data_IF_052529480781
#
_entry.id   IF_052529480781
#
_cell.length_a   1.000
_cell.length_b   1.000
_cell.length_c   1.000
_cell.angle_alpha   90.00
_cell.angle_beta   90.00
_cell.angle_gamma   90.00
#
_symmetry.space_group_name_H-M   'P 1'
#
loop_
_entity.id
_entity.type
_entity.pdbx_description
1 polymer ?
#
# COMPACT_ATOMS: atom_id res chain seq x y z
N UNK A 1 -17.31 52.88 -49.02
CA UNK A 1 -17.08 51.98 -47.61
C UNK A 1 -17.84 51.38 -47.74
N UNK A 2 -18.18 49.88 -47.53
CA UNK A 2 -18.22 48.48 -47.09
C UNK A 2 -18.11 48.57 -46.12
N UNK A 3 -19.39 47.67 -45.44
CA UNK A 3 -19.51 47.83 -43.83
C UNK A 3 -18.76 46.27 -43.30
N UNK A 4 -18.36 45.96 -44.11
CA UNK A 4 -17.91 44.46 -44.36
C UNK A 4 -16.47 44.64 -43.37
N UNK A 5 -15.61 45.18 -43.15
CA UNK A 5 -14.68 45.00 -42.53
C UNK A 5 -14.48 45.05 -40.70
N UNK A 6 -15.84 45.39 -39.83
CA UNK A 6 -16.03 45.62 -38.68
C UNK A 6 -16.13 44.07 -38.25
N UNK A 7 -17.49 43.29 -39.25
CA UNK A 7 -17.81 41.75 -39.01
C UNK A 7 -16.85 40.90 -38.97
N UNK A 8 -15.56 40.89 -39.69
CA UNK A 8 -14.55 40.01 -39.93
C UNK A 8 -13.74 40.14 -38.54
N UNK A 9 -13.73 41.01 -38.16
CA UNK A 9 -12.17 41.18 -36.94
C UNK A 9 -13.65 40.48 -35.55
N UNK A 10 -15.05 40.78 -35.26
CA UNK A 10 -15.34 40.01 -34.61
C UNK A 10 -15.51 38.62 -34.91
N UNK A 11 -15.45 37.81 -35.90
CA UNK A 11 -15.82 36.37 -35.97
C UNK A 11 -14.24 35.79 -35.70
N UNK A 12 -13.40 36.51 -35.53
CA UNK A 12 -12.15 35.74 -34.96
C UNK A 12 -11.97 35.59 -33.55
N UNK A 13 -12.23 36.21 -32.74
CA UNK A 13 -12.38 35.71 -31.34
C UNK A 13 -13.65 34.75 -30.78
N UNK A 14 -14.68 34.63 -31.72
CA UNK A 14 -15.70 33.45 -31.53
C UNK A 14 -14.83 32.68 -31.84
N UNK A 15 -14.19 31.95 -33.53
CA UNK A 15 -13.83 30.83 -33.41
C UNK A 15 -12.64 30.54 -32.54
N UNK A 16 -12.02 31.04 -31.80
CA UNK A 16 -11.26 30.92 -31.08
C UNK A 16 -11.76 30.18 -29.59
N UNK A 17 -12.98 30.37 -29.67
CA UNK A 17 -14.24 29.99 -28.68
C UNK A 17 -14.41 28.20 -28.62
N UNK A 18 -14.48 27.63 -30.17
CA UNK A 18 -15.02 26.67 -30.39
C UNK A 18 -13.78 25.62 -30.79
N UNK A 19 -12.32 26.22 -30.61
CA UNK A 19 -11.41 25.08 -30.64
C UNK A 19 -11.21 24.74 -29.33
N UNK A 20 -11.96 23.21 -28.65
CA UNK A 20 -11.64 22.67 -27.33
C UNK A 20 -10.23 23.01 -26.90
N UNK A 21 -9.60 23.46 -26.28
CA UNK A 21 -8.29 23.67 -25.35
C UNK A 21 -7.44 22.64 -26.27
N UNK A 22 -6.25 22.55 -26.69
CA UNK A 22 -5.25 21.70 -27.08
C UNK A 22 -5.51 20.30 -26.13
N UNK A 23 -5.61 18.89 -27.02
CA UNK A 23 -6.04 17.86 -26.63
C UNK A 23 -4.87 16.95 -25.68
N UNK A 24 -4.98 17.76 -24.23
CA UNK A 24 -4.18 17.28 -23.35
C UNK A 24 -4.20 15.85 -22.76
N UNK A 25 -5.89 15.48 -23.30
CA UNK A 25 -6.66 14.63 -23.03
C UNK A 25 -6.27 13.43 -23.83
N UNK A 26 -5.12 13.24 -25.22
CA UNK A 26 -4.77 12.35 -25.76
C UNK A 26 -4.04 11.77 -25.39
N UNK A 27 -2.91 12.27 -25.12
CA UNK A 27 -1.50 11.57 -24.64
C UNK A 27 -1.96 11.20 -23.16
N UNK A 28 -2.15 11.57 -22.49
CA UNK A 28 -2.29 10.69 -20.59
C UNK A 28 -3.14 9.71 -21.12
N UNK A 29 -4.57 9.80 -21.72
CA UNK A 29 -5.12 8.42 -21.89
C UNK A 29 -4.56 7.40 -22.66
N UNK A 30 -4.12 7.59 -23.83
CA UNK A 30 -2.84 6.80 -23.81
C UNK A 30 -1.99 6.16 -22.59
N UNK A 31 -1.42 6.96 -22.38
CA UNK A 31 -0.13 6.61 -21.13
C UNK A 31 -0.84 5.94 -20.16
N UNK A 32 -2.09 6.32 -19.92
CA UNK A 32 -2.97 5.63 -18.84
C UNK A 32 -3.55 4.01 -19.12
N UNK A 33 -3.44 4.06 -20.92
CA UNK A 33 -4.05 2.62 -21.25
C UNK A 33 -2.34 2.10 -21.55
N UNK A 34 -1.58 2.35 -21.19
CA UNK A 34 -0.29 1.45 -21.62
C UNK A 34 0.36 0.68 -20.67
N UNK A 35 -0.13 1.97 -19.28
CA UNK A 35 0.32 1.51 -17.86
C UNK A 35 -0.67 0.08 -17.70
N UNK A 36 -1.49 0.36 -18.05
CA UNK A 36 -2.95 -0.57 -17.68
C UNK A 36 -2.35 -1.74 -17.93
N UNK A 37 -2.46 -1.72 -19.29
CA UNK A 37 -1.59 -2.86 -19.99
C UNK A 37 -0.65 -3.60 -19.77
N UNK A 38 0.36 -2.86 -19.10
CA UNK A 38 1.49 -3.15 -18.29
C UNK A 38 1.52 -3.95 -17.19
N UNK A 39 0.30 -3.53 -16.06
CA UNK A 39 -0.04 -3.44 -15.03
C UNK A 39 -0.85 -4.96 -15.58
N UNK A 40 -1.88 -4.96 -16.34
CA UNK A 40 -2.45 -6.17 -16.44
C UNK A 40 -1.33 -7.65 -17.07
N UNK A 41 -0.19 -7.53 -17.75
CA UNK A 41 0.71 -8.15 -18.09
C UNK A 41 1.47 -8.98 -17.16
N UNK A 42 1.77 -8.32 -16.03
CA UNK A 42 2.39 -8.21 -14.78
C UNK A 42 1.38 -9.04 -14.13
N UNK A 43 0.02 -9.28 -13.58
CA UNK A 43 -0.75 -9.43 -13.14
C UNK A 43 -0.77 -10.95 -13.91
N UNK A 44 -1.07 -10.93 -15.28
CA UNK A 44 -1.26 -12.22 -16.21
C UNK A 44 -0.15 -13.23 -16.46
N UNK A 45 1.24 -13.00 -15.16
CA UNK A 45 2.32 -13.58 -15.36
C UNK A 45 1.92 -14.58 -13.81
N UNK A 46 1.30 -16.08 -13.86
CA UNK A 46 1.22 -17.01 -12.93
C UNK A 46 1.93 -17.17 -11.71
N UNK A 47 2.76 -15.97 -11.59
CA UNK A 47 3.42 -15.55 -10.25
C UNK A 47 3.08 -14.10 -9.75
N UNK A 48 2.43 -13.54 -9.44
CA UNK A 48 3.08 -12.59 -8.27
C UNK A 48 3.30 -13.09 -7.73
N UNK A 49 4.86 -12.68 -7.35
CA UNK A 49 6.16 -13.09 -6.80
C UNK A 49 5.42 -13.54 -5.41
N UNK A 50 5.10 -14.38 -4.82
CA UNK A 50 3.76 -14.90 -4.17
C UNK A 50 4.44 -14.73 -2.85
N UNK A 51 4.21 -13.24 -2.62
CA UNK A 51 5.26 -12.75 -1.11
C UNK A 51 5.05 -13.71 -0.40
N UNK A 52 6.34 -14.72 0.39
CA UNK A 52 5.77 -15.62 0.80
C UNK A 52 5.81 -14.98 2.64
N UNK A 53 4.89 -15.42 3.55
CA UNK A 53 4.85 -15.31 4.82
C UNK A 53 5.82 -15.80 5.26
N UNK A 54 7.40 -15.16 5.75
CA UNK A 54 8.42 -15.62 6.58
C UNK A 54 8.22 -15.40 7.89
N UNK A 55 8.12 -16.19 8.86
CA UNK A 55 8.38 -16.22 10.55
C UNK A 55 9.06 -16.57 11.00
N UNK A 56 8.80 -16.04 12.27
CA UNK A 56 10.52 -16.60 13.29
C UNK A 56 9.73 -16.75 14.83
N UNK A 57 10.40 -17.45 15.48
CA UNK A 57 9.79 -17.06 17.14
C UNK A 57 10.98 -16.59 17.67
N UNK A 58 10.68 -15.48 18.73
CA UNK A 58 11.75 -14.75 19.68
C UNK A 58 11.06 -14.99 20.90
N UNK A 59 11.99 -15.87 21.47
CA UNK A 59 11.82 -16.20 22.75
C UNK A 59 12.75 -15.78 23.71
N UNK A 60 12.01 -15.13 25.41
CA UNK A 60 12.87 -14.06 25.82
C UNK A 60 12.02 -14.93 27.59
N UNK A 61 13.26 -14.41 28.68
CA UNK A 61 12.73 -14.76 29.77
C UNK A 61 11.63 -13.41 30.21
N UNK A 62 10.74 -14.27 31.20
CA UNK A 62 9.89 -13.12 31.82
C UNK A 62 8.86 -12.72 30.97
N UNK A 63 8.30 -11.82 31.04
CA UNK A 63 6.52 -11.65 30.84
C UNK A 63 6.71 -10.90 29.02
N UNK A 64 7.94 -10.48 28.75
CA UNK A 64 7.98 -9.81 27.07
C UNK A 64 8.82 -10.73 26.32
N UNK A 65 8.00 -10.63 25.04
CA UNK A 65 9.26 -10.88 24.18
C UNK A 65 8.94 -10.10 22.42
N UNK A 66 9.60 -9.26 22.25
CA UNK A 66 10.06 -8.32 21.43
C UNK A 66 10.14 -8.76 19.64
N UNK A 67 9.59 -8.67 18.71
CA UNK A 67 9.94 -8.88 17.11
C UNK A 67 11.00 -8.11 16.87
N UNK A 68 12.14 -8.31 15.82
CA UNK A 68 12.63 -7.61 15.60
C UNK A 68 12.26 -6.64 14.91
N UNK A 69 13.05 -5.16 14.27
CA UNK A 69 12.69 -4.54 13.52
C UNK A 69 12.20 -4.87 11.93
N UNK A 70 10.96 -4.47 11.35
CA UNK A 70 10.30 -4.84 10.21
C UNK A 70 9.45 -5.96 10.30
N UNK A 71 9.37 -6.82 11.50
CA UNK A 71 8.50 -7.86 11.53
C UNK A 71 7.47 -7.52 12.31
N UNK A 72 5.77 -8.24 12.19
CA UNK A 72 5.15 -7.98 12.93
C UNK A 72 4.58 -8.79 13.83
N UNK A 73 3.85 -9.17 14.99
CA UNK A 73 3.34 -9.86 16.14
C UNK A 73 2.34 -10.60 15.16
N UNK A 74 2.04 -12.05 14.85
CA UNK A 74 1.44 -12.56 14.66
C UNK A 74 0.89 -13.65 16.26
N UNK A 75 1.11 -13.86 16.70
CA UNK A 75 1.18 -14.26 18.22
C UNK A 75 1.92 -14.68 19.15
N UNK A 76 1.30 -15.13 20.21
CA UNK A 76 2.25 -15.11 21.36
C UNK A 76 1.94 -16.49 22.24
N UNK A 77 3.12 -16.90 22.70
CA UNK A 77 2.74 -18.03 23.91
C UNK A 77 3.19 -17.55 24.83
N UNK A 78 3.17 -18.19 25.97
CA UNK A 78 3.61 -17.62 27.35
C UNK A 78 3.65 -19.37 28.23
N UNK A 79 4.91 -18.97 29.37
CA UNK A 79 5.04 -20.40 29.78
C UNK A 79 3.85 -20.46 30.98
N UNK A 80 4.04 -21.75 32.11
CA UNK A 80 3.27 -22.18 32.25
C UNK A 80 2.09 -22.45 31.91
N UNK A 81 1.54 -22.41 30.44
CA UNK A 81 0.27 -22.65 30.11
C UNK A 81 -0.69 -20.97 30.10
N UNK A 82 0.12 -19.89 30.22
CA UNK A 82 -0.85 -18.69 30.30
C UNK A 82 -1.65 -18.74 28.99
N UNK A 83 -2.59 -18.40 29.23
CA UNK A 83 -2.89 -18.25 27.68
C UNK A 83 -3.92 -16.65 27.32
N UNK A 84 -3.57 -16.08 28.55
CA UNK A 84 -3.73 -14.20 28.53
C UNK A 84 -2.45 -13.37 28.20
N UNK A 85 -2.26 -12.84 26.76
CA UNK A 85 -1.48 -12.18 26.78
C UNK A 85 -2.06 -11.38 25.68
N UNK A 86 -1.22 -10.02 25.38
CA UNK A 86 -1.55 -9.24 24.95
C UNK A 86 -0.32 -8.39 23.89
N UNK A 87 -0.95 -7.55 23.04
CA UNK A 87 0.81 -6.84 22.20
C UNK A 87 0.75 -5.51 21.93
N UNK A 88 1.67 -5.00 22.49
CA UNK A 88 1.91 -3.55 23.01
C UNK A 88 2.94 -3.07 21.61
N UNK A 89 2.37 -1.74 21.52
CA UNK A 89 2.83 -1.42 19.84
C UNK A 89 3.13 -2.18 18.53
N UNK A 90 2.23 -3.30 18.33
CA UNK A 90 2.01 -3.86 17.37
C UNK A 90 3.45 -4.89 17.16
N UNK A 91 4.23 -5.05 18.40
CA UNK A 91 6.28 -5.54 18.28
C UNK A 91 5.74 -6.41 19.37
N UNK A 92 5.43 -6.27 20.26
CA UNK A 92 5.79 -6.83 21.56
C UNK A 92 4.80 -7.89 22.42
N UNK A 93 5.32 -8.91 22.36
CA UNK A 93 3.95 -10.14 23.75
C UNK A 93 4.83 -9.65 25.07
N UNK A 94 2.99 -9.45 25.58
CA UNK A 94 2.78 -9.26 26.72
C UNK A 94 2.09 -10.39 27.50
N UNK A 95 2.75 -10.99 28.61
CA UNK A 95 2.08 -12.11 28.77
C UNK A 95 1.41 -11.97 30.49
N UNK A 96 0.37 -11.88 30.80
CA UNK A 96 -0.52 -11.25 32.04
C UNK A 96 -0.60 -11.69 32.91
N UNK A 97 -0.04 -13.70 33.10
CA UNK A 97 -0.75 -14.27 34.55
C UNK A 97 0.44 -13.75 34.95
N UNK A 98 0.17 -13.73 36.70
CA UNK A 98 0.84 -13.51 37.99
C UNK A 98 2.35 -13.69 37.95
N UNK A 99 3.00 -15.08 37.15
CA UNK A 99 4.00 -15.62 37.43
C UNK A 99 4.94 -16.12 35.84
N UNK A 100 5.21 -15.48 35.18
CA UNK A 100 6.03 -15.84 33.80
C UNK A 100 7.43 -16.29 34.02
N UNK A 101 7.73 -17.36 33.59
CA UNK A 101 9.48 -18.00 33.25
C UNK A 101 9.55 -17.45 31.80
N UNK A 102 8.95 -17.49 30.65
CA UNK A 102 9.01 -17.07 29.18
C UNK A 102 8.07 -16.33 28.76
N UNK A 103 8.57 -15.74 27.62
CA UNK A 103 7.47 -15.49 27.00
C UNK A 103 8.03 -15.43 25.73
N UNK A 104 7.05 -15.67 24.54
CA UNK A 104 7.55 -16.19 22.95
C UNK A 104 6.89 -15.36 21.81
N UNK A 105 7.11 -14.59 20.65
CA UNK A 105 6.19 -13.74 20.08
C UNK A 105 7.03 -14.34 19.31
N UNK A 106 5.67 -15.14 17.88
CA UNK A 106 5.41 -14.79 16.91
C UNK A 106 5.50 -13.72 15.78
N UNK A 107 6.92 -13.81 15.33
CA UNK A 107 7.13 -12.62 14.45
C UNK A 107 7.45 -12.95 12.78
N UNK A 108 6.32 -12.38 12.28
CA UNK A 108 6.69 -12.70 10.57
C UNK A 108 6.37 -11.10 9.76
N UNK A 109 7.01 -11.60 8.55
CA UNK A 109 7.04 -10.34 7.62
C UNK A 109 6.86 -10.83 6.04
N UNK A 110 6.42 -10.44 5.27
CA UNK A 110 6.30 -10.45 3.33
C UNK A 110 7.31 -10.79 2.95
N UNK A 111 8.33 -11.61 2.89
CA UNK A 111 9.37 -11.89 1.97
C UNK A 111 9.17 -11.84 0.41
#
# INVERSE_FOLDING_TARGET
>A
MGPSSCHLLILMPLLQLIIPGSTQCSLDSVMDKKIKDVLNRLEYSPSPVSKKLSCTSVKSQGRLASCPAGMTVTGCACGYGCGSWDVQGGTTCHCQCSVMDWTTARCCYLA
#
